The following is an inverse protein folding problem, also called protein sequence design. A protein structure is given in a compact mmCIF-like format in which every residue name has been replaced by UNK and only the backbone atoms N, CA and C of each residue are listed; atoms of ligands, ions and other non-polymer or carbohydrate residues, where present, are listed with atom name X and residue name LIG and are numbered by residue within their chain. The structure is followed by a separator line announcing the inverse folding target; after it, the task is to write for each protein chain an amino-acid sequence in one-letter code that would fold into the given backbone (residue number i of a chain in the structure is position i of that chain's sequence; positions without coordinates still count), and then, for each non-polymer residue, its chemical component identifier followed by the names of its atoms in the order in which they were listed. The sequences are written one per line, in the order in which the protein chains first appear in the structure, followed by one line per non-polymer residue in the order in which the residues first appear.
data_IF_758964177749
#
_entry.id   IF_758964177749
#
_cell.length_a   1.000
_cell.length_b   1.000
_cell.length_c   1.000
_cell.angle_alpha   90.00
_cell.angle_beta   90.00
_cell.angle_gamma   90.00
#
_symmetry.space_group_name_H-M   'P 1'
#
loop_
_entity.id
_entity.type
_entity.pdbx_description
1 polymer ?
#
# COMPACT_ATOMS: atom_id res chain seq x y z
N UNK A 1 -20.73 -6.26 26.00
CA UNK A 1 -20.02 -8.17 25.61
C UNK A 1 -19.03 -7.89 25.17
N UNK A 2 -17.49 -7.80 25.51
CA UNK A 2 -16.68 -7.64 24.69
C UNK A 2 -16.06 -9.53 24.52
N UNK A 3 -15.91 -9.62 23.00
CA UNK A 3 -15.32 -10.92 22.50
C UNK A 3 -14.01 -10.79 23.02
N UNK A 4 -13.58 -12.08 24.06
CA UNK A 4 -12.52 -12.34 24.79
C UNK A 4 -11.84 -13.63 24.29
N UNK A 5 -12.24 -13.77 22.26
CA UNK A 5 -11.44 -14.74 22.06
C UNK A 5 -10.10 -14.74 21.97
N UNK A 6 -9.36 -15.49 21.81
CA UNK A 6 -7.55 -15.91 21.96
C UNK A 6 -7.24 -15.08 20.58
N UNK A 7 -6.55 -14.80 20.99
CA UNK A 7 -5.64 -14.24 18.94
C UNK A 7 -5.41 -15.52 18.27
N UNK A 8 -5.70 -16.45 18.84
CA UNK A 8 -5.44 -17.61 17.30
C UNK A 8 -7.19 -18.03 17.20
N UNK A 9 -8.29 -17.73 17.98
CA UNK A 9 -9.75 -17.96 17.63
C UNK A 9 -10.10 -16.45 16.32
N UNK A 10 -9.49 -16.03 16.74
CA UNK A 10 -9.73 -14.52 15.82
C UNK A 10 -8.91 -14.69 14.64
N UNK A 11 -8.11 -15.13 14.47
CA UNK A 11 -7.27 -15.74 13.12
C UNK A 11 -7.93 -16.70 12.43
N UNK A 12 -8.37 -17.32 12.97
CA UNK A 12 -9.33 -18.37 12.66
C UNK A 12 -10.40 -18.12 11.98
N UNK A 13 -11.42 -17.45 12.13
CA UNK A 13 -12.01 -16.76 12.00
C UNK A 13 -12.16 -15.59 10.13
N UNK A 14 -10.64 -15.41 10.03
CA UNK A 14 -10.55 -14.43 8.57
C UNK A 14 -10.97 -15.03 7.47
N UNK A 15 -11.10 -14.82 6.36
CA UNK A 15 -11.31 -14.57 5.50
C UNK A 15 -9.61 -15.59 4.66
N UNK A 16 -10.26 -17.08 4.57
CA UNK A 16 -9.10 -17.42 3.73
C UNK A 16 -8.28 -17.26 2.52
N UNK A 17 -9.15 -16.57 1.61
CA UNK A 17 -8.49 -15.73 0.19
C UNK A 17 -7.96 -15.10 0.69
N UNK A 18 -8.05 -14.30 1.74
CA UNK A 18 -7.03 -13.10 2.22
C UNK A 18 -5.92 -13.24 2.80
N UNK A 19 -5.46 -12.56 2.30
CA UNK A 19 -3.50 -12.02 2.96
C UNK A 19 -3.29 -10.56 3.88
N UNK A 20 -2.34 -11.19 5.03
CA UNK A 20 -2.51 -9.94 5.86
C UNK A 20 -1.46 -10.26 5.80
N UNK A 21 -0.76 -9.31 5.15
CA UNK A 21 0.89 -8.45 5.09
C UNK A 21 0.94 -7.54 6.24
N UNK A 22 2.04 -6.89 6.95
CA UNK A 22 2.68 -6.21 7.67
C UNK A 22 3.82 -5.65 6.88
N UNK A 23 3.72 -4.05 6.81
CA UNK A 23 4.57 -3.57 6.03
C UNK A 23 5.70 -3.11 6.34
N UNK A 24 7.29 -3.26 6.22
CA UNK A 24 8.66 -2.86 6.75
C UNK A 24 8.52 -1.35 6.90
N UNK A 25 8.62 -0.90 7.72
CA UNK A 25 9.15 0.55 8.25
C UNK A 25 10.72 0.88 7.89
N UNK A 26 10.27 1.79 6.90
CA UNK A 26 12.44 2.22 6.71
C UNK A 26 13.03 3.60 6.69
N UNK A 27 12.33 3.41 8.11
CA UNK A 27 12.69 4.43 9.18
C UNK A 27 12.05 6.02 8.89
N UNK A 28 11.24 6.11 9.94
CA UNK A 28 9.59 6.80 10.12
C UNK A 28 9.04 6.80 8.84
N UNK A 29 8.59 5.82 8.08
CA UNK A 29 7.95 5.80 7.19
C UNK A 29 6.41 4.92 7.46
N UNK A 30 6.43 5.02 8.81
CA UNK A 30 4.68 4.48 9.27
C UNK A 30 3.96 5.20 9.19
N UNK A 31 4.02 6.68 8.48
CA UNK A 31 3.07 7.62 8.28
C UNK A 31 1.98 6.67 6.56
N UNK A 32 3.31 6.33 5.83
CA UNK A 32 3.09 5.93 4.61
C UNK A 32 2.56 4.47 4.59
N UNK A 33 3.13 3.78 5.55
CA UNK A 33 2.33 1.90 5.84
C UNK A 33 1.23 1.88 6.64
N UNK A 34 0.93 3.18 7.06
CA UNK A 34 -0.60 3.33 7.94
C UNK A 34 -1.59 3.51 6.81
N UNK A 35 -1.22 4.52 5.89
CA UNK A 35 -1.95 5.11 4.76
C UNK A 35 -2.35 3.56 3.46
N UNK A 36 -1.48 3.27 3.57
CA UNK A 36 -1.26 1.92 1.94
C UNK A 36 -1.98 0.97 2.71
N UNK A 37 -2.19 0.34 4.22
CA UNK A 37 -3.06 -1.07 4.62
C UNK A 37 -4.36 -0.14 4.75
N UNK A 38 -4.76 1.26 5.22
CA UNK A 38 -6.10 1.56 4.98
C UNK A 38 -6.58 1.67 3.69
N UNK A 39 -5.76 1.66 2.36
CA UNK A 39 -6.46 2.04 1.15
C UNK A 39 -6.24 0.34 0.43
N UNK A 40 -5.68 -0.68 0.96
CA UNK A 40 -5.52 -1.45 0.42
C UNK A 40 -6.79 -2.01 0.94
N UNK A 41 -7.33 -2.54 2.51
CA UNK A 41 -8.34 -2.63 2.61
C UNK A 41 -10.04 -1.87 2.18
N UNK A 42 -9.56 -0.36 1.56
CA UNK A 42 -10.92 -0.31 0.68
C UNK A 42 -10.96 -1.13 -0.79
N UNK A 43 -11.60 -2.38 -0.95
CA UNK A 43 -11.94 -3.09 -1.13
C UNK A 43 -12.38 -2.23 -3.01
N UNK A 44 -12.98 -1.55 -3.05
CA UNK A 44 -12.90 -1.19 -4.47
C UNK A 44 -12.00 -0.29 -4.64
N UNK A 45 -10.76 0.28 -3.94
CA UNK A 45 -9.44 1.26 -4.52
C UNK A 45 -8.83 -0.29 -4.73
N UNK A 46 -8.41 -1.33 -4.13
CA UNK A 46 -7.65 -2.50 -3.85
C UNK A 46 -7.94 -3.00 -5.29
N UNK A 47 -9.29 -3.46 -5.63
CA UNK A 47 -9.69 -3.99 -7.04
C UNK A 47 -9.07 -3.10 -8.34
N UNK A 48 -9.53 -1.93 -8.78
CA UNK A 48 -9.21 -1.02 -9.31
C UNK A 48 -7.61 -0.93 -9.40
N UNK A 49 -6.77 -1.03 -8.14
CA UNK A 49 -5.27 -0.71 -8.07
C UNK A 49 -4.91 -2.26 -9.18
N UNK A 50 -5.43 -3.12 -8.85
CA UNK A 50 -4.52 -4.74 -8.82
C UNK A 50 -4.73 -4.64 -10.53
N UNK A 51 -6.31 -3.94 -10.79
CA UNK A 51 -6.85 -4.30 -12.43
C UNK A 51 -6.00 -3.60 -13.41
N UNK A 52 -5.27 -2.57 -12.82
CA UNK A 52 -4.21 -1.51 -13.58
C UNK A 52 -3.20 -1.84 -14.09
N UNK A 53 -3.17 -1.77 -15.19
CA UNK A 53 -2.05 -2.59 -16.39
C UNK A 53 -1.13 -1.99 -16.63
N UNK A 54 -0.03 -1.83 -16.32
CA UNK A 54 0.68 -1.02 -17.20
C UNK A 54 0.95 -1.16 -18.55
N UNK A 55 0.64 -0.51 -19.69
CA UNK A 55 0.61 -0.39 -21.21
C UNK A 55 2.08 -0.73 -21.07
N UNK A 56 2.03 -0.84 -22.95
CA UNK A 56 3.80 -1.06 -23.62
C UNK A 56 4.10 0.14 -23.10
N UNK A 57 3.78 1.26 -21.97
CA UNK A 57 4.83 2.58 -21.74
C UNK A 57 5.80 2.16 -20.44
N UNK A 58 6.89 2.23 -21.26
CA UNK A 58 8.23 1.82 -20.42
C UNK A 58 8.49 2.76 -18.89
N UNK A 59 7.86 3.45 -18.56
CA UNK A 59 7.89 4.66 -18.08
C UNK A 59 7.28 4.24 -16.29
N UNK A 60 8.12 3.50 -15.45
CA UNK A 60 7.42 3.35 -13.77
C UNK A 60 7.66 5.00 -13.33
N UNK A 61 5.74 4.72 -13.03
CA UNK A 61 5.47 5.67 -12.12
C UNK A 61 4.54 5.22 -10.49
N UNK A 62 4.26 6.29 -9.89
CA UNK A 62 3.51 6.41 -8.79
C UNK A 62 2.57 4.89 -8.36
N UNK A 63 1.51 5.30 -9.52
CA UNK A 63 0.88 4.18 -9.82
C UNK A 63 1.14 3.19 -9.97
N UNK A 64 1.76 2.64 -10.88
CA UNK A 64 2.17 1.01 -11.25
C UNK A 64 3.26 0.69 -9.96
N UNK A 65 4.17 1.46 -8.99
CA UNK A 65 4.35 1.03 -7.78
C UNK A 65 3.61 1.06 -6.60
N UNK A 66 2.79 1.20 -6.71
CA UNK A 66 1.58 1.08 -5.84
C UNK A 66 0.57 -0.22 -6.57
N UNK A 67 0.47 -0.47 -7.74
CA UNK A 67 -0.03 -1.87 -8.09
C UNK A 67 0.87 -3.06 -7.64
N UNK A 68 1.83 -2.56 -8.48
CA UNK A 68 3.24 -4.08 -7.82
C UNK A 68 3.22 -4.34 -6.17
N UNK A 69 2.58 -3.12 -5.79
CA UNK A 69 2.74 -3.07 -3.92
C UNK A 69 1.80 -4.43 -3.68
N UNK A 70 0.95 -3.78 -4.17
CA UNK A 70 -0.72 -4.42 -3.71
C UNK A 70 -0.75 -5.70 -4.55
N UNK A 71 -0.01 -6.37 -5.54
CA UNK A 71 -0.12 -7.55 -6.11
C UNK A 71 0.72 -8.63 -4.89
N UNK A 72 1.98 -7.77 -4.81
CA UNK A 72 3.04 -8.42 -3.71
C UNK A 72 2.23 -8.58 -2.67
N UNK A 73 1.13 -7.96 -2.39
CA UNK A 73 0.47 -8.19 -0.66
C UNK A 73 -0.41 -9.58 -1.20
N UNK A 74 -1.22 -9.11 -2.23
CA UNK A 74 -2.02 -10.54 -2.49
C UNK A 74 -1.73 -11.85 -2.82
N UNK A 75 -0.49 -11.83 -3.36
CA UNK A 75 -0.14 -12.72 -3.75
C UNK A 75 0.89 -13.55 -3.00
N UNK A 76 1.26 -12.96 -1.15
CA UNK A 76 1.61 -13.59 -0.09
C UNK A 76 1.16 -15.09 -0.42
N UNK A 77 2.52 -15.78 -0.02
CA UNK A 77 2.21 -17.65 -0.01
C UNK A 77 1.36 -18.08 1.26
N UNK A 78 1.71 -16.87 2.30
CA UNK A 78 1.42 -17.44 3.58
C UNK A 78 0.53 -16.47 4.08
N UNK A 79 -1.11 -16.56 4.54
CA UNK A 79 -1.90 -16.01 5.66
C UNK A 79 -1.69 -14.80 6.08
N UNK A 80 -0.70 -14.82 6.70
CA UNK A 80 0.48 -14.03 7.70
C UNK A 80 1.85 -13.42 6.80
N UNK A 81 2.18 -12.39 6.78
CA UNK A 81 3.49 -12.12 6.40
C UNK A 81 3.77 -10.67 6.40
N UNK A 82 4.86 -10.38 6.24
CA UNK A 82 5.40 -9.15 5.85
C UNK A 82 6.18 -8.98 4.35
N UNK A 83 5.36 -7.61 4.03
CA UNK A 83 6.06 -6.99 2.48
C UNK A 83 6.81 -5.68 2.95
N UNK A 84 8.20 -5.44 2.12
CA UNK A 84 8.93 -4.80 1.91
C UNK A 84 8.72 -3.36 0.97
N UNK A 85 7.96 -2.38 1.66
CA UNK A 85 7.47 -1.45 0.30
C UNK A 85 8.81 -0.74 -0.33
N UNK A 86 10.09 -1.17 -1.12
CA UNK A 86 11.14 -0.49 -1.39
C UNK A 86 11.17 0.15 -2.59
N UNK A 87 10.47 -0.15 -3.12
CA UNK A 87 10.68 0.05 -4.75
C UNK A 87 9.14 1.47 -4.39
N UNK A 88 8.28 1.19 -3.89
CA UNK A 88 6.88 2.21 -3.97
C UNK A 88 7.60 3.12 -2.53
N UNK A 89 8.52 3.23 -1.50
CA UNK A 89 9.21 4.11 -1.15
C UNK A 89 9.80 5.10 -1.75
N UNK A 90 11.31 4.42 -2.55
CA UNK A 90 12.08 5.26 -3.03
C UNK A 90 11.41 6.11 -4.53
N UNK A 91 10.35 5.57 -4.84
CA UNK A 91 9.62 6.41 -5.74
C UNK A 91 8.91 7.91 -5.57
N UNK A 92 7.76 7.21 -4.41
CA UNK A 92 7.20 8.43 -3.47
C UNK A 92 8.58 9.10 -3.77
N UNK A 93 9.78 9.83 -2.81
CA UNK A 93 10.85 9.95 -2.29
C UNK A 93 11.37 10.74 -4.20
N UNK A 94 11.71 10.34 -5.17
CA UNK A 94 11.96 11.12 -6.08
C UNK A 94 11.18 11.34 -6.81
N UNK A 95 9.59 11.35 -6.40
CA UNK A 95 8.75 11.94 -7.40
C UNK A 95 8.04 13.47 -6.23
N UNK A 96 8.51 13.46 -4.34
CA UNK A 96 7.92 14.74 -3.98
C UNK A 96 9.23 14.16 -2.96
N UNK A 97 9.51 15.90 -2.59
CA UNK A 97 10.79 16.35 -2.12
C UNK A 97 10.67 16.47 -0.70
N UNK A 98 9.58 16.62 -0.60
CA UNK A 98 8.53 16.40 0.81
C UNK A 98 8.74 15.44 1.63
N UNK A 99 8.86 14.48 1.07
CA UNK A 99 9.20 12.73 1.61
C UNK A 99 10.29 12.24 1.39
N UNK A 100 11.34 12.93 0.89
CA UNK A 100 12.36 12.73 0.20
C UNK A 100 13.74 12.97 1.42
N UNK A 101 12.92 12.24 3.24
CA UNK A 101 13.83 12.52 4.04
C UNK A 101 13.91 11.73 5.01
N UNK A 102 14.36 11.72 6.35
CA UNK A 102 14.05 10.34 7.43
C UNK A 102 13.06 10.91 8.03
N UNK A 103 12.78 12.02 8.35
CA UNK A 103 11.69 12.35 9.20
C UNK A 103 10.50 11.96 9.25
N UNK A 104 9.50 11.56 10.08
CA UNK A 104 8.48 11.62 10.49
C UNK A 104 7.39 12.71 9.86
N UNK A 105 6.37 12.09 8.84
CA UNK A 105 5.86 12.78 8.09
C UNK A 105 4.41 12.65 8.25
N UNK A 106 3.32 13.51 8.23
CA UNK A 106 1.86 13.84 8.34
C UNK A 106 0.94 12.74 7.41
N UNK A 107 0.30 11.63 7.95
CA UNK A 107 -0.49 10.78 7.13
C UNK A 107 -1.64 11.03 5.99
N UNK A 108 -1.65 11.85 6.85
CA UNK A 108 -3.02 12.87 5.92
C UNK A 108 -2.44 14.05 5.11
N UNK A 109 -1.65 14.10 4.75
CA UNK A 109 -0.56 15.08 3.93
C UNK A 109 -0.14 13.74 2.68
N UNK A 110 0.42 13.03 3.35
CA UNK A 110 0.63 11.69 2.45
C UNK A 110 -0.42 11.15 1.52
N UNK A 111 -1.68 10.94 2.25
CA UNK A 111 -2.59 10.51 1.75
C UNK A 111 -3.51 11.37 0.32
N UNK A 112 -2.82 12.80 1.23
CA UNK A 112 -3.87 13.58 -0.23
C UNK A 112 -2.70 13.76 -1.32
N UNK A 113 -1.81 13.64 -0.74
CA UNK A 113 -0.39 13.61 -2.38
C UNK A 113 -0.63 12.39 -3.18
N UNK A 114 -0.87 11.47 -2.50
CA UNK A 114 -0.74 10.01 -3.47
C UNK A 114 -2.40 9.55 -3.94
N UNK A 115 -3.37 9.93 -3.68
CA UNK A 115 -4.35 9.96 -4.39
C UNK A 115 -4.87 11.35 -5.48
N UNK A 116 -4.10 12.62 -5.09
CA UNK A 116 -3.97 13.46 -6.06
C UNK A 116 -3.38 13.19 -7.65
N UNK A 117 -2.10 12.86 -6.90
CA UNK A 117 -1.29 12.06 -8.15
C UNK A 117 -1.50 10.77 -8.90
N UNK A 118 -2.46 9.87 -8.10
CA UNK A 118 -2.88 8.48 -9.23
C UNK A 118 -4.03 9.76 -9.61
N UNK A 119 -5.10 10.21 -9.57
CA UNK A 119 -5.90 11.35 -10.19
C UNK A 119 -5.02 11.82 -11.35
N UNK A 120 -4.31 12.81 -11.39
CA UNK A 120 -3.84 13.73 -12.32
C UNK A 120 -2.71 12.24 -13.34
N UNK A 121 -2.14 11.12 -13.21
CA UNK A 121 -1.62 10.20 -14.06
C UNK A 121 -2.89 9.66 -14.79
N UNK A 122 -3.80 9.45 -13.88
CA UNK A 122 -4.93 8.55 -14.75
C UNK A 122 -5.91 10.08 -16.11
N UNK A 123 -6.08 10.89 -15.49
CA UNK A 123 -6.59 12.12 -16.76
C UNK A 123 -5.31 12.47 -17.51
N UNK A 124 -4.07 11.87 -17.81
CA UNK A 124 -3.01 12.14 -18.57
C UNK A 124 -3.04 11.01 -20.24
N UNK A 125 -3.95 9.87 -19.06
CA UNK A 125 -4.16 8.61 -20.24
C UNK A 125 -5.27 8.62 -20.97
#
# INVERSE_FOLDING_TARGET
MGANGSTLERLEQLPEDERYNGLTNFGNTCYANSVLQALYFCLPFREKVLQYSHGEEKTETLLSALSDLFIQMSSSKKKFGVVAPRKFIQRVKKENVVFDNMQQQDAHEFLNYLLNTIADLLKGT
#
